data_IF_959188652626
#
_entry.id   IF_959188652626
#
_cell.length_a   1.000
_cell.length_b   1.000
_cell.length_c   1.000
_cell.angle_alpha   90.00
_cell.angle_beta   90.00
_cell.angle_gamma   90.00
#
_symmetry.space_group_name_H-M   'P 1'
#
loop_
_entity.id
_entity.type
_entity.pdbx_description
1 polymer ?
#
# COMPACT_ATOMS: atom_id res chain seq x y z
N UNK A 1 -14.07 -4.30 -13.07
CA UNK A 1 -13.42 -5.49 -12.91
C UNK A 1 -12.09 -5.64 -13.84
N UNK A 2 -12.45 -6.43 -15.42
CA UNK A 2 -11.45 -6.05 -15.99
C UNK A 2 -10.60 -4.43 -16.04
N UNK A 3 -10.73 -3.23 -16.10
CA UNK A 3 -10.48 -1.98 -16.19
C UNK A 3 -9.48 -1.81 -14.58
N UNK A 4 -10.18 -2.05 -13.72
CA UNK A 4 -9.86 -2.36 -12.31
C UNK A 4 -8.68 -3.13 -11.86
N UNK A 5 -8.64 -4.47 -12.68
CA UNK A 5 -7.25 -4.67 -12.21
C UNK A 5 -5.64 -4.65 -13.19
N UNK A 6 -6.26 -3.71 -14.72
CA UNK A 6 -5.18 -3.27 -14.92
C UNK A 6 -4.71 -1.87 -14.75
N UNK A 7 -5.44 -1.16 -13.68
CA UNK A 7 -5.01 -0.34 -12.75
C UNK A 7 -4.10 -0.48 -11.69
N UNK A 8 -4.84 -2.22 -11.29
CA UNK A 8 -3.61 -2.48 -10.20
C UNK A 8 -2.40 -2.56 -10.38
N UNK A 9 -1.93 -3.53 -11.79
CA UNK A 9 -0.59 -3.76 -12.47
C UNK A 9 -0.06 -3.09 -12.40
N UNK A 10 -0.23 -1.73 -13.07
CA UNK A 10 0.19 -0.74 -13.58
C UNK A 10 0.62 0.02 -12.18
N UNK A 11 0.16 0.08 -10.78
CA UNK A 11 0.89 0.19 -9.70
C UNK A 11 1.38 -0.30 -9.36
N UNK A 12 1.78 -1.75 -9.23
CA UNK A 12 2.69 -2.61 -8.65
C UNK A 12 3.90 -2.37 -9.55
N UNK A 13 3.84 -2.36 -10.50
CA UNK A 13 4.83 -1.53 -12.01
C UNK A 13 5.44 -0.68 -10.62
N UNK A 14 4.92 0.53 -10.66
CA UNK A 14 5.53 2.35 -10.89
C UNK A 14 6.09 1.55 -8.92
N UNK A 15 5.19 1.03 -8.11
CA UNK A 15 5.69 1.13 -6.74
C UNK A 15 7.21 -0.03 -6.98
N UNK A 16 7.28 -0.55 -7.68
CA UNK A 16 8.45 -1.59 -7.90
C UNK A 16 9.91 -0.63 -8.75
N UNK A 17 9.23 0.79 -9.09
CA UNK A 17 10.11 1.54 -9.41
C UNK A 17 11.08 2.60 -7.89
N UNK A 18 10.14 2.66 -7.25
CA UNK A 18 10.09 2.99 -5.94
C UNK A 18 11.04 2.33 -4.77
N UNK A 19 10.17 0.82 -4.87
CA UNK A 19 11.25 0.29 -3.99
C UNK A 19 11.90 -1.03 -4.15
N UNK A 20 13.18 -0.95 -3.04
CA UNK A 20 14.57 -1.64 -3.97
C UNK A 20 14.43 -3.39 -4.54
N UNK A 21 13.22 -3.57 -3.48
CA UNK A 21 13.18 -5.22 -4.34
C UNK A 21 11.57 -5.52 -4.29
N UNK A 22 11.11 -6.49 -5.16
CA UNK A 22 10.09 -7.08 -4.63
C UNK A 22 9.61 -8.03 -3.48
N UNK A 23 10.30 -8.25 -3.19
CA UNK A 23 10.22 -9.02 -1.59
C UNK A 23 9.74 -8.10 -0.38
N UNK A 24 11.13 -6.79 -0.50
CA UNK A 24 10.32 -6.20 -0.04
C UNK A 24 8.88 -5.07 -0.14
N UNK A 25 8.87 -4.83 -1.23
CA UNK A 25 7.20 -4.51 -1.75
C UNK A 25 6.01 -5.69 -1.24
N UNK A 26 6.34 -6.54 -0.92
CA UNK A 26 5.16 -7.65 -0.57
C UNK A 26 5.25 -7.14 0.86
N UNK A 27 6.07 -7.24 1.81
CA UNK A 27 6.24 -7.36 2.95
C UNK A 27 5.80 -5.98 3.51
N UNK A 28 5.99 -4.63 2.50
CA UNK A 28 5.46 -3.25 3.16
C UNK A 28 4.04 -3.33 2.71
N UNK A 29 3.19 -3.91 1.57
CA UNK A 29 2.34 -3.83 1.59
C UNK A 29 1.34 -4.58 2.22
N UNK A 30 1.84 -5.67 2.70
CA UNK A 30 1.30 -6.42 3.90
C UNK A 30 1.21 -5.82 4.98
N UNK A 31 2.09 -4.93 5.62
CA UNK A 31 1.97 -4.76 7.06
C UNK A 31 1.27 -3.26 6.72
N UNK A 32 1.25 -2.68 5.28
CA UNK A 32 0.19 -1.49 5.53
C UNK A 32 -1.37 -1.47 4.95
N UNK A 33 -1.55 -2.81 4.59
CA UNK A 33 -2.73 -3.24 4.71
C UNK A 33 -3.42 -3.74 6.31
N UNK A 34 -2.29 -4.49 6.90
CA UNK A 34 -2.57 -4.91 8.36
C UNK A 34 -3.22 -3.64 9.39
N UNK A 35 -2.40 -2.34 9.43
CA UNK A 35 -2.33 -1.06 9.57
C UNK A 35 -3.47 -0.51 9.13
N UNK A 36 -4.52 -0.89 8.33
CA UNK A 36 -5.54 0.22 7.82
C UNK A 36 -6.95 -0.71 8.33
N UNK A 37 -6.59 -2.37 8.16
CA UNK A 37 -7.02 -3.33 8.65
C UNK A 37 -7.37 -3.07 10.36
N UNK A 38 -6.56 -2.18 10.67
CA UNK A 38 -6.27 -2.70 12.33
C UNK A 38 -6.78 -0.66 12.84
N UNK A 39 -7.51 0.15 11.56
CA UNK A 39 -7.92 1.60 11.65
C UNK A 39 -7.13 2.57 11.26
N UNK A 40 -5.66 2.36 11.19
CA UNK A 40 -4.76 3.20 10.62
C UNK A 40 -5.60 4.27 9.89
N UNK A 41 -5.43 5.66 9.77
CA UNK A 41 -5.97 6.39 8.53
C UNK A 41 -4.62 6.22 7.21
N UNK A 42 -4.80 6.30 6.33
CA UNK A 42 -4.44 6.84 5.18
C UNK A 42 -3.57 8.02 5.32
N UNK A 43 -2.26 7.76 4.63
CA UNK A 43 -1.17 9.00 5.04
C UNK A 43 -1.61 9.62 3.55
N UNK A 44 -2.28 9.72 2.29
CA UNK A 44 -2.32 10.08 1.30
C UNK A 44 -3.95 11.00 1.45
N UNK A 45 -4.31 12.32 0.75
CA UNK A 45 -5.18 12.79 0.73
C UNK A 45 -6.34 11.46 -0.52
N UNK A 46 -6.77 11.03 0.19
CA UNK A 46 -8.02 10.27 -0.58
C UNK A 46 -9.18 10.25 0.38
N UNK A 47 -10.52 9.91 -0.82
CA UNK A 47 -11.75 9.88 -0.24
C UNK A 47 -11.96 8.77 0.81
N UNK A 48 -12.49 9.12 2.07
CA UNK A 48 -12.89 7.88 3.14
C UNK A 48 -13.71 6.76 2.16
N UNK A 49 -14.80 7.48 1.56
CA UNK A 49 -15.52 6.00 0.96
C UNK A 49 -14.96 5.30 0.23
N UNK A 50 -13.89 5.69 -1.07
CA UNK A 50 -13.64 4.88 -1.91
C UNK A 50 -12.26 3.66 -1.18
N UNK A 51 -11.79 3.92 -0.04
CA UNK A 51 -11.03 3.45 0.56
C UNK A 51 -11.51 2.58 2.33
N UNK A 52 -13.13 2.28 2.12
CA UNK A 52 -13.42 2.07 3.12
C UNK A 52 -13.72 0.48 3.38
N UNK A 53 -13.55 -0.24 2.29
CA UNK A 53 -12.91 -1.63 2.51
C UNK A 53 -11.58 -2.46 1.97
N UNK A 54 -11.53 -3.91 2.68
CA UNK A 54 -10.26 -4.58 2.62
C UNK A 54 -9.94 -4.82 1.64
N UNK A 55 -11.09 -4.75 0.46
CA UNK A 55 -11.04 -4.55 -1.59
C UNK A 55 -10.12 -3.77 -1.77
N UNK A 56 -9.69 -2.59 -1.42
CA UNK A 56 -9.27 -1.33 -1.84
C UNK A 56 -7.90 -0.88 -1.19
N UNK A 57 -7.21 -1.88 0.14
CA UNK A 57 -6.50 -1.41 0.87
C UNK A 57 -5.01 -1.83 0.10
N UNK A 58 -5.17 -3.01 -0.73
CA UNK A 58 -4.04 -3.33 -1.86
C UNK A 58 -3.52 -2.13 -2.76
N UNK A 59 -4.76 -1.28 -2.86
CA UNK A 59 -4.74 -0.35 -3.98
C UNK A 59 -4.29 1.11 -3.12
N UNK A 60 -4.87 1.44 -2.22
CA UNK A 60 -4.03 2.44 -1.55
C UNK A 60 -2.72 2.30 -1.04
N UNK A 61 -2.83 1.30 0.05
CA UNK A 61 -0.93 0.88 0.26
C UNK A 61 -0.10 0.86 -0.63
N UNK A 62 -0.50 0.27 -2.23
CA UNK A 62 0.36 0.87 -3.12
C UNK A 62 0.75 2.46 -3.99
N UNK A 63 -0.49 2.99 -3.56
CA UNK A 63 -0.65 4.68 -3.84
C UNK A 63 0.18 5.20 -2.64
N UNK A 64 0.05 5.23 -1.62
CA UNK A 64 1.08 5.02 -0.40
C UNK A 64 2.38 4.90 -0.17
N UNK A 65 2.88 3.96 -0.88
CA UNK A 65 4.21 4.04 -1.24
C UNK A 65 4.29 4.64 -2.61
N UNK A 66 4.32 4.74 -3.58
CA UNK A 66 4.43 5.16 -4.83
C UNK A 66 4.60 7.32 -4.35
N UNK A 67 4.05 7.48 -3.41
CA UNK A 67 3.70 8.77 -3.00
C UNK A 67 4.86 8.74 -2.08
N UNK A 68 5.32 8.08 -1.62
CA UNK A 68 6.40 8.20 -0.48
C UNK A 68 6.18 8.70 0.74
N UNK A 69 4.85 8.47 1.06
CA UNK A 69 4.17 8.79 2.63
C UNK A 69 4.24 7.98 3.58
N UNK A 70 4.78 6.43 3.36
CA UNK A 70 5.25 5.62 4.31
C UNK A 70 6.29 6.30 4.88
N UNK A 71 6.58 6.58 6.17
CA UNK A 71 7.65 6.63 6.49
C UNK A 71 7.64 5.44 7.36
N UNK A 72 8.60 4.43 7.28
CA UNK A 72 8.94 3.08 7.52
C UNK A 72 9.92 3.31 8.85
N UNK A 73 8.36 3.32 9.61
CA UNK A 73 9.25 2.76 11.23
C UNK A 73 9.18 1.83 11.21
N UNK A 74 10.80 1.55 11.89
CA UNK A 74 11.33 0.70 11.90
C UNK A 74 10.69 -1.06 12.14
N UNK A 75 10.97 -1.91 10.97
CA UNK A 75 10.73 -3.30 11.03
C UNK A 75 11.79 -3.49 12.77
N UNK A 76 11.05 -3.12 13.59
CA UNK A 76 11.52 -3.64 15.20
C UNK A 76 11.62 -5.13 15.06
N UNK A 77 13.09 -5.80 14.87
CA UNK A 77 13.25 -7.45 15.37
C UNK A 77 13.06 -7.30 16.76
N UNK A 78 11.91 -7.52 17.40
CA UNK A 78 11.27 -7.81 18.80
C UNK A 78 12.44 -9.30 18.76
N UNK A 79 13.26 -9.49 19.72
CA UNK A 79 13.87 -10.97 19.94
C UNK A 79 13.19 -11.78 20.14
#
# INVERSE_FOLDING_TARGET
MALEMKDTLELVRQAQDVVKSRYLLCILVTQRIHQLETGAQPTIDVDPEEYSSPKSYFELALREIIEGNMDLEQVTEED
#
